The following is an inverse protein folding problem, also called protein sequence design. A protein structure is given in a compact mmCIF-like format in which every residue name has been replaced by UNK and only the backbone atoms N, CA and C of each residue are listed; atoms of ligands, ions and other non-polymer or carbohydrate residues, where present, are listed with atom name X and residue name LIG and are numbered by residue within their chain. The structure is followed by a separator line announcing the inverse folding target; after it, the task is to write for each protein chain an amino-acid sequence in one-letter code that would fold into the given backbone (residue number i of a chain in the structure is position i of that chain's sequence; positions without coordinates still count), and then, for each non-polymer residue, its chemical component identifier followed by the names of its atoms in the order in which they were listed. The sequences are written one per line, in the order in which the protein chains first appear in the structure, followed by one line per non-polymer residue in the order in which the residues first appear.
data_IF_825697850146
#
_entry.id   IF_825697850146
#
_cell.length_a   1.000
_cell.length_b   1.000
_cell.length_c   1.000
_cell.angle_alpha   90.00
_cell.angle_beta   90.00
_cell.angle_gamma   90.00
#
_symmetry.space_group_name_H-M   'P 1'
#
loop_
_entity.id
_entity.type
_entity.pdbx_description
1 polymer ?
#
# COMPACT_ATOMS: atom_id res chain seq x y z
N UNK A 1 -16.02 4.86 0.30
CA UNK A 1 -15.48 6.02 -0.40
C UNK A 1 -14.28 6.24 -0.88
N UNK A 2 -13.43 6.83 -1.44
CA UNK A 2 -12.29 7.25 -1.69
C UNK A 2 -10.82 6.75 -0.66
N UNK A 3 -11.62 7.47 0.70
CA UNK A 3 -11.23 7.69 1.76
C UNK A 3 -10.74 6.00 2.26
N UNK A 4 -12.04 5.55 2.66
CA UNK A 4 -11.77 4.27 2.96
C UNK A 4 -11.31 3.40 2.73
N UNK A 5 -10.97 3.50 1.51
CA UNK A 5 -10.66 2.73 0.29
C UNK A 5 -9.25 2.75 0.83
N UNK A 6 -8.77 4.01 0.29
CA UNK A 6 -6.81 4.33 1.18
C UNK A 6 -6.64 3.81 2.11
N UNK A 7 -7.52 3.70 3.27
CA UNK A 7 -7.57 3.26 4.19
C UNK A 7 -7.01 1.34 4.44
N UNK A 8 -7.90 0.64 3.93
CA UNK A 8 -8.11 -0.66 3.44
C UNK A 8 -7.26 -1.06 2.71
N UNK A 9 -6.52 -0.22 1.89
CA UNK A 9 -5.55 -0.72 1.10
C UNK A 9 -4.22 -0.73 2.13
N UNK A 10 -4.11 0.45 2.81
CA UNK A 10 -3.06 0.24 3.93
C UNK A 10 -3.07 -1.03 4.83
N UNK A 11 -4.48 -0.93 5.15
CA UNK A 11 -4.47 -2.41 6.22
C UNK A 11 -3.88 -3.45 5.22
N UNK A 12 -4.58 -3.74 3.85
CA UNK A 12 -3.84 -5.00 3.26
C UNK A 12 -2.05 -5.25 2.96
N UNK A 13 -1.94 -4.42 2.61
CA UNK A 13 -0.26 -3.88 2.46
C UNK A 13 0.38 -4.35 3.48
N UNK A 14 0.18 -3.58 4.77
CA UNK A 14 1.03 -3.60 6.23
C UNK A 14 0.29 -4.80 6.61
N UNK A 15 -0.36 -5.12 6.59
CA UNK A 15 -1.37 -6.46 7.66
C UNK A 15 -1.68 -6.06 8.91
N UNK A 16 -1.71 -4.62 9.18
CA UNK A 16 -2.01 -3.81 10.44
C UNK A 16 -3.10 -3.21 10.07
N UNK A 17 -4.28 -3.55 10.95
CA UNK A 17 -5.83 -3.40 11.21
C UNK A 17 -5.60 -1.58 11.37
N UNK A 18 -6.55 -0.53 11.22
CA UNK A 18 -6.64 0.95 11.58
C UNK A 18 -6.69 0.77 13.15
N UNK A 19 -7.09 -0.28 13.97
CA UNK A 19 -7.81 0.08 15.36
C UNK A 19 -6.55 -1.18 15.81
N UNK A 20 -6.10 -1.33 15.98
CA UNK A 20 -4.83 -2.05 15.99
C UNK A 20 -4.33 -1.80 17.67
N UNK A 21 -4.22 -2.00 18.62
CA UNK A 21 -4.33 -1.59 19.97
C UNK A 21 -2.41 -0.74 19.90
N UNK A 22 -1.66 -1.06 18.96
CA UNK A 22 -0.46 -0.05 18.86
C UNK A 22 -0.91 1.28 18.35
N UNK A 23 -1.91 1.65 18.12
CA UNK A 23 -2.68 2.67 17.54
C UNK A 23 -3.21 3.59 19.02
N UNK A 24 -2.39 4.48 19.37
CA UNK A 24 -3.17 5.29 20.37
C UNK A 24 -2.60 6.78 20.32
N UNK A 25 -3.51 7.85 20.72
CA UNK A 25 -3.65 9.30 21.15
C UNK A 25 -3.61 9.54 19.54
N UNK A 26 -3.06 10.31 18.94
CA UNK A 26 -2.78 10.49 17.57
C UNK A 26 -2.06 9.81 16.60
N UNK A 27 -1.37 8.64 17.08
CA UNK A 27 -1.00 7.73 16.17
C UNK A 27 -2.42 7.31 15.41
N UNK A 28 -2.38 6.87 13.94
CA UNK A 28 -3.16 6.17 12.99
C UNK A 28 -2.15 5.34 12.13
N UNK A 29 -3.21 4.40 11.90
CA UNK A 29 -2.21 3.71 10.24
C UNK A 29 -1.78 4.48 9.31
N UNK A 30 -2.37 4.88 8.99
CA UNK A 30 -2.41 6.40 7.67
C UNK A 30 -1.32 7.22 8.32
N UNK A 31 -0.83 7.66 9.64
CA UNK A 31 -0.09 8.58 9.57
C UNK A 31 1.39 7.88 9.98
N UNK A 32 1.73 6.32 10.87
CA UNK A 32 2.69 5.87 10.69
C UNK A 32 3.07 5.32 9.33
N UNK A 33 2.46 4.83 7.98
CA UNK A 33 2.23 4.92 7.05
C UNK A 33 3.21 6.12 6.31
N UNK A 34 2.38 7.24 6.62
CA UNK A 34 3.03 8.26 5.93
C UNK A 34 4.49 8.40 6.50
N UNK A 35 4.71 8.33 7.82
CA UNK A 35 6.19 8.76 8.40
C UNK A 35 7.18 8.07 8.00
N UNK A 36 6.54 6.42 7.64
CA UNK A 36 7.96 5.96 6.82
C UNK A 36 7.92 6.34 5.69
N UNK A 37 7.39 6.81 4.84
CA UNK A 37 7.90 6.74 3.20
C UNK A 37 8.75 7.94 3.18
N UNK A 38 10.09 8.13 2.43
CA UNK A 38 10.39 6.90 1.96
C UNK A 38 11.10 5.80 2.49
N UNK A 39 11.73 6.16 3.43
CA UNK A 39 13.41 5.40 3.73
C UNK A 39 12.95 4.41 4.96
N UNK A 40 11.39 4.51 5.58
CA UNK A 40 11.68 3.12 6.53
C UNK A 40 9.93 2.20 6.08
N UNK A 41 9.99 2.51 4.53
CA UNK A 41 8.53 2.12 4.42
C UNK A 41 8.86 0.11 4.20
N UNK A 42 10.20 0.12 4.01
CA UNK A 42 9.98 -1.91 3.50
C UNK A 42 9.55 -2.27 5.35
N UNK A 43 9.94 -1.95 6.67
CA UNK A 43 9.71 -2.42 7.75
C UNK A 43 7.95 -2.15 8.09
N UNK A 44 7.37 -1.51 6.87
CA UNK A 44 6.03 -1.35 7.14
C UNK A 44 4.90 -2.18 6.64
N UNK A 45 5.55 -2.28 4.89
CA UNK A 45 5.19 -3.30 4.12
C UNK A 45 5.12 -4.74 4.65
N UNK A 46 4.23 -5.48 4.54
CA UNK A 46 4.23 -7.00 4.99
C UNK A 46 5.06 -7.66 3.98
N UNK A 47 6.41 -8.22 5.00
CA UNK A 47 7.59 -8.75 4.53
C UNK A 47 7.15 -10.14 3.94
N UNK A 48 6.11 -11.25 3.85
CA UNK A 48 5.57 -11.87 2.67
C UNK A 48 5.20 -11.56 1.84
N UNK A 49 5.09 -10.47 1.58
CA UNK A 49 4.77 -9.81 0.28
C UNK A 49 6.20 -9.51 -0.74
N UNK A 50 6.86 -9.15 0.20
CA UNK A 50 8.19 -8.95 0.42
C UNK A 50 9.27 -9.86 -0.93
N UNK A 51 9.39 -11.28 -0.01
CA UNK A 51 10.23 -12.27 0.03
C UNK A 51 8.90 -12.97 -0.86
N UNK A 52 8.18 -13.16 -1.84
CA UNK A 52 7.51 -13.77 -2.23
C UNK A 52 7.94 -14.03 -3.74
N UNK A 53 9.04 -13.36 -4.26
CA UNK A 53 10.08 -13.60 -4.64
C UNK A 53 11.26 -12.62 -4.90
N UNK A 54 12.35 -13.44 -4.05
CA UNK A 54 13.68 -12.67 -3.67
C UNK A 54 14.22 -12.01 -4.73
N UNK A 55 14.21 -12.51 -5.54
CA UNK A 55 14.87 -12.41 -7.34
C UNK A 55 14.91 -10.95 -7.70
N UNK A 56 13.32 -10.56 -7.16
CA UNK A 56 12.70 -9.00 -7.67
C UNK A 56 12.35 -8.52 -6.85
N UNK A 57 12.97 -8.50 -5.44
CA UNK A 57 12.94 -8.02 -3.99
C UNK A 57 12.33 -6.57 -4.54
N UNK A 58 13.32 -5.68 -5.57
CA UNK A 58 13.39 -4.27 -5.72
C UNK A 58 12.10 -3.73 -6.16
N UNK A 59 11.99 -4.85 -7.52
CA UNK A 59 10.69 -4.46 -8.19
C UNK A 59 9.55 -4.75 -7.60
N UNK A 60 9.37 -5.80 -6.49
CA UNK A 60 8.31 -5.83 -6.06
C UNK A 60 8.10 -4.54 -4.83
N UNK A 61 9.47 -3.81 -4.44
CA UNK A 61 9.49 -3.48 -3.23
C UNK A 61 8.68 -1.78 -4.30
N UNK A 62 9.05 -1.41 -5.23
CA UNK A 62 8.65 -0.67 -5.94
C UNK A 62 7.51 -0.18 -5.87
N UNK A 63 6.92 -1.56 -6.56
CA UNK A 63 5.25 -1.70 -6.69
C UNK A 63 4.40 -1.54 -6.06
N UNK A 64 4.91 -2.14 -4.51
CA UNK A 64 4.38 -1.81 -3.02
C UNK A 64 3.98 -0.55 -2.86
N UNK A 65 5.60 0.21 -2.55
CA UNK A 65 5.31 1.81 -2.26
C UNK A 65 4.71 2.18 -2.92
N UNK A 66 4.35 1.98 -4.55
CA UNK A 66 3.30 2.57 -5.57
C UNK A 66 1.62 2.65 -4.58
N UNK A 67 1.74 1.94 -4.64
CA UNK A 67 0.33 1.00 -4.05
C UNK A 67 -0.11 2.52 -2.57
N UNK A 68 1.16 2.25 -2.12
CA UNK A 68 0.89 2.91 -0.45
C UNK A 68 1.28 4.21 -1.19
N UNK A 69 1.61 5.18 -1.93
CA UNK A 69 1.65 6.50 -2.07
C UNK A 69 0.32 6.79 -2.73
N UNK A 70 -0.55 5.56 -3.51
CA UNK A 70 -1.81 6.38 -3.64
C UNK A 70 -3.20 5.78 -2.59
N UNK A 71 -2.84 4.78 -1.50
CA UNK A 71 -3.62 4.90 -0.45
C UNK A 71 -3.21 5.71 0.26
N UNK A 72 -2.10 6.60 0.30
CA UNK A 72 -2.21 7.77 1.07
C UNK A 72 -2.74 8.99 0.48
N UNK A 73 -2.75 9.03 -0.62
CA UNK A 73 -3.33 10.12 -1.46
C UNK A 73 -4.98 10.34 -1.38
N UNK A 74 -5.43 8.81 -1.48
CA UNK A 74 -6.63 8.35 -1.21
C UNK A 74 -7.36 8.97 0.16
N UNK A 75 -6.10 8.62 1.21
CA UNK A 75 -6.67 8.92 2.30
C UNK A 75 -6.61 10.30 2.92
N UNK A 76 -5.53 11.70 2.26
CA UNK A 76 -5.88 12.76 2.34
C UNK A 76 -7.08 13.32 3.64
N UNK A 77 -6.61 13.75 4.67
CA UNK A 77 -8.04 14.07 5.14
C UNK A 77 -9.35 15.43 4.97
N UNK A 78 -8.49 16.82 4.40
CA UNK A 78 -9.61 17.50 3.23
C UNK A 78 -9.67 16.89 1.98
N UNK A 79 -11.24 16.83 1.97
CA UNK A 79 -11.14 16.24 0.60
C UNK A 79 -11.19 17.28 -0.67
N UNK A 80 -10.61 18.51 -0.26
CA UNK A 80 -10.00 19.69 -1.29
C UNK A 80 -8.69 19.27 -1.56
N UNK A 81 -7.89 18.63 -0.24
CA UNK A 81 -6.71 17.91 -1.17
C UNK A 81 -6.44 16.76 -1.52
N UNK A 82 -7.90 15.84 -1.53
CA UNK A 82 -7.71 14.52 -1.89
C UNK A 82 -8.27 14.67 -3.30
N UNK A 83 -7.78 15.65 -4.64
CA UNK A 83 -8.01 15.13 -5.77
C UNK A 83 -7.87 14.59 -6.65
N UNK A 84 -7.85 12.93 -5.89
CA UNK A 84 -8.07 11.87 -6.89
C UNK A 84 -9.32 11.43 -6.76
N UNK A 85 -9.74 10.50 -7.69
CA UNK A 85 -11.57 9.99 -8.01
C UNK A 85 -10.77 8.69 -8.16
N UNK A 86 -12.09 7.92 -7.82
CA UNK A 86 -11.75 6.33 -7.94
C UNK A 86 -11.53 5.82 -9.27
N UNK A 87 -11.96 6.34 -10.41
CA UNK A 87 -11.77 6.04 -11.69
C UNK A 87 -10.47 6.07 -12.03
N UNK A 88 -9.23 7.13 -11.47
CA UNK A 88 -7.65 7.17 -11.82
C UNK A 88 -7.83 5.81 -10.44
N UNK A 89 -8.15 6.08 -9.16
CA UNK A 89 -7.54 4.83 -8.50
C UNK A 89 -7.52 3.46 -9.22
N UNK A 90 -8.40 3.42 -9.62
CA UNK A 90 -8.58 1.86 -10.30
C UNK A 90 -7.68 1.63 -11.71
N UNK A 91 -7.32 2.73 -12.39
CA UNK A 91 -6.67 2.62 -13.69
C UNK A 91 -4.70 2.43 -13.15
N UNK A 92 -4.96 2.90 -12.45
CA UNK A 92 -3.35 3.34 -11.68
C UNK A 92 -2.89 2.23 -10.52
N UNK A 93 -4.14 1.48 -9.84
CA UNK A 93 -4.42 0.11 -9.60
C UNK A 93 -3.72 -1.11 -10.26
N UNK A 94 -4.97 -0.97 -11.17
CA UNK A 94 -4.65 -2.21 -11.88
C UNK A 94 -3.13 -1.92 -12.86
N UNK A 95 -2.78 -0.60 -13.24
CA UNK A 95 -1.56 -0.69 -13.87
C UNK A 95 -0.28 -1.15 -13.08
N UNK A 96 -0.24 -1.04 -12.27
CA UNK A 96 0.53 -1.49 -11.08
C UNK A 96 0.76 -3.04 -10.71
N UNK A 97 -0.44 -3.51 -10.51
CA UNK A 97 -1.13 -5.02 -10.10
C UNK A 97 -0.33 -5.91 -11.51
N UNK A 98 -0.54 -5.30 -12.38
CA UNK A 98 -0.35 -5.88 -13.78
C UNK A 98 1.43 -6.04 -13.84
N UNK A 99 2.10 -5.06 -13.11
CA UNK A 99 3.49 -5.14 -12.90
C UNK A 99 3.66 -5.81 -11.94
N UNK A 100 3.45 -6.01 -10.80
CA UNK A 100 3.77 -6.85 -9.83
C UNK A 100 3.33 -8.34 -10.31
N UNK A 101 2.58 -8.43 -10.80
CA UNK A 101 2.28 -9.73 -11.45
C UNK A 101 3.48 -10.42 -11.85
N UNK A 102 3.97 -9.79 -12.86
CA UNK A 102 5.00 -10.19 -13.41
C UNK A 102 6.10 -10.82 -12.98
N UNK A 103 6.68 -10.68 -11.51
CA UNK A 103 7.54 -10.81 -10.30
C UNK A 103 7.05 -12.21 -9.50
N UNK A 104 5.79 -11.99 -9.33
CA UNK A 104 4.94 -13.38 -8.79
C UNK A 104 5.77 -14.55 -9.17
N UNK A 105 5.81 -15.43 -8.82
CA UNK A 105 6.02 -17.31 -9.04
C UNK A 105 4.80 -17.41 -9.53
N UNK A 106 4.81 -17.61 -10.77
CA UNK A 106 3.50 -18.13 -11.54
C UNK A 106 3.32 -18.98 -10.45
N UNK A 107 2.38 -19.73 -10.35
CA UNK A 107 1.48 -20.74 -9.34
C UNK A 107 2.39 -22.12 -10.22
N UNK A 108 3.47 -23.04 -10.21
CA UNK A 108 4.10 -24.06 -10.68
C UNK A 108 2.48 -25.00 -10.88
N UNK A 109 2.14 -25.11 -11.59
CA UNK A 109 1.10 -25.86 -11.67
C UNK A 109 1.16 -27.42 -10.72
N UNK A 110 0.58 -27.71 -10.07
CA UNK A 110 0.41 -28.78 -8.99
C UNK A 110 -1.12 -29.35 -9.85
#
# INVERSE_FOLDING_TARGET
DVYSYGIMLMEVFTRVKPNDTKFTGDLSLRRWVNDSVPNAIVQVIDSDLLSVNERYFNEILECLVSIIEIALKCSMESPTERVIDMKYVVVALKKIMSQLLQFLPLADHV
#
